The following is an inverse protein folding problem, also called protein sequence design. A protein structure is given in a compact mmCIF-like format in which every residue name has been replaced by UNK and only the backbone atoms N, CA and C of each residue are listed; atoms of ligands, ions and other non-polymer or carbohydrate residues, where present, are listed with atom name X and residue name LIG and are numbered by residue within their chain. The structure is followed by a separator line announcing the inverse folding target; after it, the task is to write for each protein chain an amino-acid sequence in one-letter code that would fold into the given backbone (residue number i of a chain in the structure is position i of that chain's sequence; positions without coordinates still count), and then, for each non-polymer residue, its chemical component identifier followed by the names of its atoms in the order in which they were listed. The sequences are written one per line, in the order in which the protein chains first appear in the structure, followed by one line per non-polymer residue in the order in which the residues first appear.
data_IF_762279274408
#
_entry.id   IF_762279274408
#
_cell.length_a   1.000
_cell.length_b   1.000
_cell.length_c   1.000
_cell.angle_alpha   90.00
_cell.angle_beta   90.00
_cell.angle_gamma   90.00
#
_symmetry.space_group_name_H-M   'P 1'
#
loop_
_entity.id
_entity.type
_entity.pdbx_description
1 polymer ?
#
# COMPACT_ATOMS: atom_id res chain seq x y z
N UNK A 1 1.21 17.03 -5.89
CA UNK A 1 1.57 16.10 -6.42
C UNK A 1 1.16 15.14 -5.28
N UNK A 2 1.18 15.21 -3.99
CA UNK A 2 0.41 14.50 -2.87
C UNK A 2 -0.99 13.58 -2.74
N UNK A 3 -1.66 15.34 -3.33
CA UNK A 3 -3.13 15.09 -3.43
C UNK A 3 -3.92 14.20 -4.72
N UNK A 4 -3.18 14.91 -5.87
CA UNK A 4 -3.49 14.23 -7.05
C UNK A 4 -2.79 12.42 -6.83
N UNK A 5 -1.52 12.10 -6.19
CA UNK A 5 -1.72 10.71 -6.08
C UNK A 5 -2.52 10.15 -5.18
N UNK A 6 -2.97 11.34 -3.96
CA UNK A 6 -4.37 10.39 -2.91
C UNK A 6 -5.48 9.92 -3.96
N UNK A 7 -5.67 10.94 -5.06
CA UNK A 7 -6.94 10.52 -5.61
C UNK A 7 -6.77 9.72 -6.51
N UNK A 8 -5.74 9.68 -7.11
CA UNK A 8 -5.83 8.22 -8.08
C UNK A 8 -5.90 7.06 -7.01
N UNK A 9 -5.09 6.75 -6.32
CA UNK A 9 -5.22 5.73 -5.18
C UNK A 9 -6.29 5.34 -4.96
N UNK A 10 -7.85 6.38 -4.60
CA UNK A 10 -9.08 6.18 -4.57
C UNK A 10 -9.59 5.34 -5.60
N UNK A 11 -9.17 5.70 -6.94
CA UNK A 11 -9.76 5.23 -7.96
C UNK A 11 -9.54 3.31 -8.12
N UNK A 12 -7.99 2.80 -7.29
CA UNK A 12 -7.90 1.59 -7.44
C UNK A 12 -8.99 1.16 -6.57
N UNK A 13 -9.21 -0.52 -6.82
CA UNK A 13 -10.27 -1.51 -6.26
C UNK A 13 -9.71 -1.79 -4.96
N UNK A 14 -9.92 -1.05 -4.20
CA UNK A 14 -9.21 -1.66 -2.81
C UNK A 14 -9.88 -1.16 -1.73
N UNK A 15 -9.82 -2.04 -0.63
CA UNK A 15 -10.52 -1.23 0.44
C UNK A 15 -10.00 -0.27 1.20
N UNK A 16 -10.91 0.70 2.17
CA UNK A 16 -9.96 1.43 3.01
C UNK A 16 -8.43 0.87 3.73
N UNK A 17 -9.45 0.01 4.04
CA UNK A 17 -7.91 -0.63 5.02
C UNK A 17 -6.61 -0.77 3.95
N UNK A 18 -6.66 -1.26 2.49
CA UNK A 18 -5.75 -1.25 1.75
C UNK A 18 -5.47 0.22 1.36
N UNK A 19 -5.83 0.58 1.27
CA UNK A 19 -5.75 2.28 1.02
C UNK A 19 -4.51 2.65 2.23
N UNK A 20 -5.07 2.54 3.25
CA UNK A 20 -4.30 2.63 4.40
C UNK A 20 -2.76 2.15 4.54
N UNK A 21 -2.60 0.86 4.48
CA UNK A 21 -1.67 0.51 3.47
C UNK A 21 -0.87 0.98 2.69
N UNK A 22 -1.38 1.11 1.80
CA UNK A 22 -0.78 1.92 0.46
C UNK A 22 -0.25 3.10 0.86
N UNK A 23 -0.47 4.27 1.36
CA UNK A 23 -0.29 5.05 2.04
C UNK A 23 0.90 5.05 3.11
N UNK A 24 0.81 4.76 4.06
CA UNK A 24 1.83 4.40 4.81
C UNK A 24 3.50 3.58 4.21
N UNK A 25 2.58 2.33 2.96
CA UNK A 25 3.94 2.05 2.67
C UNK A 25 4.64 3.38 1.51
N UNK A 26 3.81 3.77 0.52
CA UNK A 26 4.37 4.98 0.36
C UNK A 26 5.23 6.70 0.49
N UNK A 27 4.36 6.77 1.60
CA UNK A 27 4.46 7.85 2.51
C UNK A 27 5.56 8.21 3.37
N UNK A 28 5.86 6.99 3.92
CA UNK A 28 6.61 6.41 4.91
C UNK A 28 7.78 5.21 4.13
N UNK A 29 8.59 5.38 3.34
CA UNK A 29 9.73 4.79 2.75
C UNK A 29 10.50 3.75 4.06
N UNK A 30 10.83 5.16 4.69
CA UNK A 30 11.69 4.30 6.02
C UNK A 30 11.11 3.16 6.79
N UNK A 31 9.91 3.22 6.32
CA UNK A 31 9.20 2.23 7.29
C UNK A 31 9.28 0.79 6.72
N UNK A 32 9.98 0.02 7.73
CA UNK A 32 9.32 -1.67 6.99
C UNK A 32 8.22 -2.02 7.39
N UNK A 33 8.10 -2.99 7.06
CA UNK A 33 6.23 -3.85 7.14
C UNK A 33 6.10 -3.99 8.49
N UNK A 34 7.20 -4.46 9.35
CA UNK A 34 6.51 -4.40 11.35
C UNK A 34 5.99 -3.08 11.27
N UNK A 35 6.94 -2.01 11.25
CA UNK A 35 6.67 -1.03 11.86
C UNK A 35 5.39 0.02 11.10
N UNK A 36 5.01 -0.17 9.80
CA UNK A 36 3.67 0.13 8.95
C UNK A 36 2.59 -0.75 10.18
N UNK A 37 2.97 -2.19 10.32
CA UNK A 37 1.30 -2.54 10.85
C UNK A 37 1.32 -2.53 12.38
N UNK A 38 2.35 -1.87 12.94
CA UNK A 38 2.64 -0.97 14.58
C UNK A 38 1.28 0.35 14.39
N UNK A 39 1.92 0.97 13.29
CA UNK A 39 1.75 2.32 13.26
C UNK A 39 -0.11 2.14 12.84
N UNK A 40 -0.53 0.88 11.82
CA UNK A 40 -1.61 1.02 11.59
C UNK A 40 -2.47 0.05 12.53
N UNK A 41 -2.16 -0.72 13.53
CA UNK A 41 -2.72 -1.14 14.68
C UNK A 41 -2.80 -2.97 13.96
N UNK A 42 -2.38 -3.31 13.16
CA UNK A 42 -2.16 -4.50 12.46
C UNK A 42 -1.10 -5.99 12.99
N UNK A 43 -1.61 -6.83 12.49
CA UNK A 43 -1.00 -8.03 13.26
C UNK A 43 0.32 -8.29 11.96
N UNK A 44 1.42 -8.23 13.04
CA UNK A 44 2.57 -8.21 11.99
C UNK A 44 2.77 -9.97 11.04
N UNK A 45 1.61 -10.57 11.38
CA UNK A 45 1.29 -12.24 10.07
C UNK A 45 0.01 -11.16 9.06
N UNK A 46 -0.29 -10.41 9.74
CA UNK A 46 -1.26 -9.63 8.10
C UNK A 46 -0.88 -8.73 7.13
N UNK A 47 0.56 -8.17 7.67
CA UNK A 47 1.11 -6.82 6.77
C UNK A 47 1.11 -7.51 5.52
N UNK A 48 1.80 -8.65 5.60
CA UNK A 48 2.47 -8.93 4.33
C UNK A 48 1.18 -9.94 3.38
N UNK A 49 0.08 -10.71 3.92
CA UNK A 49 -1.14 -11.30 3.57
C UNK A 49 -1.88 -9.47 2.81
N UNK A 50 -1.42 -8.04 3.24
CA UNK A 50 -1.77 -7.54 3.04
C UNK A 50 -1.19 -7.05 2.01
N UNK A 51 -0.09 -6.82 1.59
CA UNK A 51 0.70 -6.22 0.42
C UNK A 51 0.67 -7.06 -0.68
N UNK A 52 0.35 -8.74 -0.64
CA UNK A 52 0.29 -9.65 -1.31
C UNK A 52 -1.32 -9.44 -2.34
N UNK A 53 -2.60 -9.15 -1.11
CA UNK A 53 -4.06 -8.93 -1.81
C UNK A 53 -3.68 -7.31 -2.63
N UNK A 54 -2.83 -6.47 -2.26
CA UNK A 54 -2.79 -5.44 -2.42
C UNK A 54 -2.70 -5.52 -4.11
N UNK A 55 -1.16 -6.10 -3.78
CA UNK A 55 -0.85 -6.90 -5.53
C UNK A 55 -1.47 -7.65 -6.12
N UNK A 56 -1.49 -8.55 -5.99
CA UNK A 56 -3.04 -9.14 -6.70
C UNK A 56 -4.12 -8.44 -7.17
N UNK A 57 -4.79 -7.95 -6.62
CA UNK A 57 -5.78 -6.34 -6.99
C UNK A 57 -5.12 -5.24 -8.13
N UNK A 58 -4.04 -5.11 -8.04
CA UNK A 58 -3.56 -4.11 -9.19
C UNK A 58 -2.97 -4.82 -9.87
N UNK A 59 -2.63 -6.45 -10.49
CA UNK A 59 -2.55 -7.48 -10.96
C UNK A 59 -0.85 -6.98 -11.28
N UNK A 60 -0.09 -7.24 -10.07
CA UNK A 60 1.22 -6.85 -10.29
C UNK A 60 1.72 -7.86 -9.02
N UNK A 61 3.44 -8.60 -9.45
CA UNK A 61 4.02 -8.66 -8.49
C UNK A 61 4.22 -7.96 -6.89
N UNK A 62 3.99 -8.51 -5.89
CA UNK A 62 4.78 -7.84 -4.40
C UNK A 62 5.83 -7.12 -4.97
N UNK A 63 7.08 -7.93 -5.39
CA UNK A 63 7.98 -6.92 -5.71
C UNK A 63 7.83 -5.54 -6.59
N UNK A 64 7.06 -5.20 -7.11
CA UNK A 64 6.66 -4.14 -8.59
C UNK A 64 5.80 -3.52 -7.73
N UNK A 65 5.08 -3.86 -6.57
CA UNK A 65 3.69 -2.99 -6.08
C UNK A 65 4.19 -1.34 -5.95
N UNK A 66 5.78 -1.60 -5.54
CA UNK A 66 6.40 -0.35 -5.42
C UNK A 66 5.90 0.74 -6.23
N UNK A 67 6.99 0.42 -7.55
CA UNK A 67 6.56 0.63 -8.60
C UNK A 67 5.58 0.93 -9.24
N UNK A 68 4.66 -0.02 -9.02
CA UNK A 68 3.61 0.40 -9.49
C UNK A 68 2.81 1.57 -8.74
N UNK A 69 2.64 1.65 -7.58
CA UNK A 69 2.31 2.80 -6.84
C UNK A 69 3.03 4.13 -7.12
N UNK A 70 4.04 4.60 -7.63
CA UNK A 70 4.60 5.12 -8.15
C UNK A 70 4.45 5.61 -9.21
N UNK A 71 3.82 5.16 -10.08
CA UNK A 71 3.47 5.37 -11.25
C UNK A 71 1.59 5.45 -11.92
N UNK A 72 0.98 5.46 -10.68
CA UNK A 72 -0.34 6.10 -10.79
C UNK A 72 -0.97 7.51 -11.39
N UNK A 73 -0.02 8.16 -10.86
CA UNK A 73 -0.28 9.27 -11.41
C UNK A 73 0.01 9.01 -13.03
#
# INVERSE_FOLDING_TARGET
FLHDWLVALEQLPLSPRERIFCIYYMVYPQFSLVQIAKHINYAEKSIRTYKARVAAKLHCSSADLHDYLSSII
#
